data_IF_523941439694
#
_entry.id   IF_523941439694
#
_cell.length_a   1.000
_cell.length_b   1.000
_cell.length_c   1.000
_cell.angle_alpha   90.00
_cell.angle_beta   90.00
_cell.angle_gamma   90.00
#
_symmetry.space_group_name_H-M   'P 1'
#
loop_
_entity.id
_entity.type
_entity.pdbx_description
1 polymer ?
#
# COMPACT_ATOMS: atom_id res chain seq x y z
N UNK A 1 14.35 4.07 2.51
CA UNK A 1 15.04 3.81 1.74
C UNK A 1 14.56 3.81 0.58
N UNK A 2 15.15 3.83 -0.68
CA UNK A 2 15.14 4.09 -2.14
C UNK A 2 14.70 2.13 -3.07
N UNK A 3 14.07 2.39 -4.12
CA UNK A 3 13.82 1.12 -4.73
C UNK A 3 15.03 0.57 -4.88
N UNK A 4 15.93 1.45 -5.64
CA UNK A 4 17.31 0.34 -5.95
C UNK A 4 17.91 -0.09 -4.83
N UNK A 5 17.87 0.71 -3.44
CA UNK A 5 18.54 -0.19 -2.48
C UNK A 5 18.22 -1.14 -2.00
N UNK A 6 16.61 -1.67 -2.01
CA UNK A 6 15.52 -2.61 -1.63
C UNK A 6 16.19 -3.95 -2.73
N UNK A 7 16.54 -3.57 -4.14
CA UNK A 7 16.39 -4.48 -5.32
C UNK A 7 17.86 -5.03 -4.91
N UNK A 8 18.64 -4.10 -4.09
CA UNK A 8 19.96 -4.93 -4.02
C UNK A 8 20.10 -5.81 -3.04
N UNK A 9 19.25 -5.47 -1.86
CA UNK A 9 19.46 -6.05 -0.95
C UNK A 9 18.39 -7.83 -1.33
N UNK A 10 17.24 -7.56 -2.18
CA UNK A 10 16.22 -8.66 -3.06
C UNK A 10 18.27 -9.75 -3.58
N UNK A 11 18.67 -8.97 -4.34
CA UNK A 11 19.57 -9.52 -4.99
C UNK A 11 20.98 -10.28 -4.16
N UNK A 12 21.09 -9.68 -3.09
CA UNK A 12 21.97 -10.19 -2.03
C UNK A 12 21.23 -11.35 -1.13
N UNK A 13 19.97 -11.04 -1.25
CA UNK A 13 19.40 -12.33 -0.83
C UNK A 13 18.84 -13.76 -1.79
N UNK A 14 18.56 -13.59 -2.48
CA UNK A 14 17.86 -13.91 -3.60
C UNK A 14 18.54 -14.51 -4.74
N UNK A 15 19.68 -14.27 -4.83
CA UNK A 15 20.23 -13.98 -6.16
C UNK A 15 19.84 -13.15 -6.97
N UNK A 16 20.57 -13.86 -8.98
CA UNK A 16 19.57 -12.60 -10.00
C UNK A 16 20.15 -11.19 -9.56
N UNK A 17 19.51 -10.49 -11.03
CA UNK A 17 19.96 -9.14 -11.32
C UNK A 17 18.90 -8.47 -10.68
N UNK A 18 19.46 -6.77 -10.79
CA UNK A 18 18.63 -5.77 -10.24
C UNK A 18 17.05 -5.68 -10.41
N UNK A 19 17.22 -5.61 -12.26
CA UNK A 19 16.06 -5.83 -12.80
C UNK A 19 15.01 -6.69 -12.49
N UNK A 20 15.30 -7.80 -11.68
CA UNK A 20 14.20 -8.84 -11.79
C UNK A 20 13.49 -8.48 -10.47
N UNK A 21 13.84 -6.92 -9.60
CA UNK A 21 13.14 -6.83 -8.61
C UNK A 21 13.09 -5.30 -8.52
N UNK A 22 13.45 -4.55 -9.11
CA UNK A 22 13.24 -3.30 -9.03
C UNK A 22 11.55 -2.51 -9.18
N UNK A 23 11.13 -3.27 -10.16
CA UNK A 23 9.75 -2.95 -10.58
C UNK A 23 8.83 -3.03 -9.44
N UNK A 24 9.01 -4.10 -9.05
CA UNK A 24 8.46 -4.50 -7.46
C UNK A 24 8.65 -3.61 -6.18
N UNK A 25 9.67 -3.49 -5.71
CA UNK A 25 10.17 -2.55 -4.87
C UNK A 25 9.48 -0.45 -5.47
N UNK A 26 9.72 -0.27 -6.56
CA UNK A 26 9.26 1.08 -7.54
C UNK A 26 7.75 0.81 -7.32
N UNK A 27 7.08 0.08 -7.27
CA UNK A 27 5.92 -0.07 -7.12
C UNK A 27 5.19 0.15 -6.09
N UNK A 28 5.89 -0.59 -4.93
CA UNK A 28 5.65 -0.12 -2.83
C UNK A 28 6.01 1.36 -2.77
N UNK A 29 6.73 1.67 -3.66
CA UNK A 29 7.05 3.05 -3.23
C UNK A 29 6.42 4.49 -3.97
N UNK A 30 5.81 4.24 -4.99
CA UNK A 30 5.26 4.54 -6.11
C UNK A 30 4.49 5.69 -5.50
N UNK A 31 3.43 5.56 -4.63
CA UNK A 31 2.97 6.56 -3.43
C UNK A 31 3.67 8.10 -2.85
N UNK A 32 5.22 7.41 -3.07
CA UNK A 32 5.88 8.48 -2.81
C UNK A 32 5.41 10.12 -3.98
N UNK A 33 5.13 9.88 -5.13
CA UNK A 33 4.98 10.78 -5.57
C UNK A 33 3.53 11.65 -5.47
N UNK A 34 2.55 10.69 -4.46
CA UNK A 34 1.26 11.40 -4.02
C UNK A 34 1.48 11.99 -2.67
N UNK A 35 2.84 12.15 -1.60
CA UNK A 35 2.98 12.11 -0.49
C UNK A 35 4.43 11.91 -0.57
N UNK A 36 5.34 12.94 -0.23
CA UNK A 36 6.64 12.84 -0.19
C UNK A 36 7.05 12.95 1.08
N UNK A 37 6.40 12.85 2.08
CA UNK A 37 6.92 12.35 3.75
C UNK A 37 6.45 10.60 4.27
N UNK A 38 6.95 10.21 4.90
CA UNK A 38 6.79 8.62 5.41
C UNK A 38 5.57 8.44 5.27
N UNK A 39 4.40 8.86 5.25
CA UNK A 39 2.53 8.80 5.15
C UNK A 39 2.73 8.07 4.48
N UNK A 40 3.26 8.43 3.12
CA UNK A 40 3.35 7.35 1.77
C UNK A 40 3.22 5.42 2.05
N UNK A 41 3.47 5.60 3.03
CA UNK A 41 4.02 3.65 3.03
C UNK A 41 2.55 3.54 3.52
N UNK A 42 1.71 3.85 2.81
CA UNK A 42 -0.18 2.59 2.62
C UNK A 42 0.16 1.18 1.81
N UNK A 43 1.04 1.50 1.22
CA UNK A 43 1.32 -0.11 0.40
C UNK A 43 2.37 -0.63 1.14
N UNK A 44 2.80 -0.29 1.70
CA UNK A 44 3.94 -0.97 2.97
C UNK A 44 2.94 -2.06 3.99
N UNK A 45 1.89 -2.35 3.65
CA UNK A 45 1.05 -3.15 4.50
C UNK A 45 0.67 -4.57 3.40
N UNK A 46 0.27 -5.37 4.70
CA UNK A 46 -0.08 -6.99 3.97
C UNK A 46 -1.72 -6.77 2.82
N UNK A 47 -2.41 -5.59 3.28
CA UNK A 47 -3.07 -4.88 2.45
C UNK A 47 -2.54 -4.51 1.26
N UNK A 48 -1.39 -3.32 0.95
CA UNK A 48 -0.95 -3.57 -0.67
C UNK A 48 -0.50 -4.69 -1.07
N UNK A 49 -0.08 -5.52 -0.36
CA UNK A 49 0.64 -6.84 -0.95
C UNK A 49 -0.39 -7.76 -1.36
N UNK A 50 -1.64 -7.96 -0.53
CA UNK A 50 -2.32 -8.49 -1.53
C UNK A 50 -3.19 -8.07 -2.43
N UNK A 51 -3.55 -6.71 -2.17
CA UNK A 51 -4.39 -6.19 -3.30
C UNK A 51 -4.15 -5.43 -4.26
N UNK A 52 -2.90 -5.06 -3.96
CA UNK A 52 -1.94 -4.40 -5.39
C UNK A 52 -1.19 -4.89 -5.53
N UNK A 53 0.25 -5.62 -4.93
CA UNK A 53 1.10 -5.98 -6.12
C UNK A 53 1.30 -7.70 -6.55
N UNK A 54 0.47 -8.92 -5.84
CA UNK A 54 0.48 -9.91 -5.99
C UNK A 54 -0.50 -9.60 -7.19
N UNK A 55 -1.31 -8.98 -7.22
CA UNK A 55 -2.64 -8.84 -8.55
C UNK A 55 -1.84 -7.92 -9.70
N UNK A 56 -0.28 -7.83 -9.68
CA UNK A 56 0.19 -7.21 -10.64
C UNK A 56 1.44 -8.28 -10.95
N UNK A 57 1.75 -8.26 -10.59
CA UNK A 57 3.59 -9.54 -10.44
C UNK A 57 3.16 -11.11 -10.32
N UNK A 58 1.73 -11.60 -9.73
CA UNK A 58 1.52 -12.91 -9.70
C UNK A 58 2.16 -12.99 -8.33
N UNK A 59 1.71 -14.73 -7.87
CA UNK A 59 2.59 -15.42 -6.57
C UNK A 59 4.06 -15.37 -6.37
N UNK A 60 4.00 -15.79 -7.84
CA UNK A 60 5.77 -15.86 -7.69
C UNK A 60 6.44 -15.38 -8.95
N UNK A 61 7.69 -15.90 -9.55
CA UNK A 61 8.40 -15.90 -10.90
C UNK A 61 9.81 -16.14 -10.17
N UNK A 62 10.48 -16.89 -11.79
CA UNK A 62 11.20 -17.10 -12.03
C UNK A 62 12.49 -15.62 -12.00
N UNK A 63 13.38 -15.30 -11.04
CA UNK A 63 14.35 -14.53 -11.73
C UNK A 63 15.36 -15.02 -12.50
N UNK A 64 16.35 -14.21 -13.31
CA UNK A 64 17.28 -13.96 -13.78
C UNK A 64 18.59 -15.80 -13.27
N UNK A 65 18.41 -15.68 -12.10
CA UNK A 65 19.14 -16.94 -11.65
C UNK A 65 18.85 -18.68 -11.81
N UNK A 66 17.67 -18.76 -11.77
CA UNK A 66 17.04 -19.44 -12.19
C UNK A 66 15.87 -19.82 -10.44
N UNK A 67 16.30 -19.20 -9.94
CA UNK A 67 15.46 -19.24 -8.75
C UNK A 67 14.09 -18.97 -8.51
N UNK A 68 12.90 -19.68 -8.38
CA UNK A 68 11.40 -19.11 -7.74
C UNK A 68 11.67 -18.26 -6.51
N UNK A 69 10.72 -17.12 -7.09
CA UNK A 69 11.06 -16.30 -5.77
C UNK A 69 9.05 -16.12 -5.53
N UNK A 70 9.37 -16.05 -4.07
CA UNK A 70 7.68 -16.02 -4.12
C UNK A 70 7.30 -13.72 -3.33
N UNK A 71 6.63 -13.73 -4.04
CA UNK A 71 6.14 -12.39 -4.61
C UNK A 71 5.99 -11.71 -2.90
N UNK A 72 5.28 -12.71 -1.96
CA UNK A 72 4.87 -11.89 -0.69
C UNK A 72 5.95 -12.05 0.30
N UNK A 73 7.18 -12.89 0.42
CA UNK A 73 7.89 -12.96 1.00
C UNK A 73 9.21 -11.97 0.53
N UNK A 74 9.15 -11.98 -0.64
CA UNK A 74 10.03 -10.83 -1.24
C UNK A 74 9.64 -9.02 -0.45
N UNK A 75 8.27 -8.75 -0.87
CA UNK A 75 7.84 -7.47 -0.58
C UNK A 75 7.83 -7.06 1.13
N UNK A 76 7.64 -8.37 2.15
CA UNK A 76 7.49 -8.37 3.57
C UNK A 76 9.32 -8.79 3.74
N UNK A 77 10.12 -9.20 3.60
CA UNK A 77 11.56 -9.53 4.37
C UNK A 77 12.12 -8.19 3.56
N UNK A 78 12.48 -7.88 2.21
CA UNK A 78 13.48 -7.23 1.97
C UNK A 78 13.13 -5.88 1.23
N UNK A 79 11.55 -5.37 1.60
CA UNK A 79 10.94 -4.18 1.85
C UNK A 79 9.87 -3.25 3.17
N UNK A 80 9.18 -4.12 3.20
CA UNK A 80 7.97 -3.30 4.49
C UNK A 80 8.87 -3.49 5.49
N UNK A 81 9.77 -5.40 5.75
CA UNK A 81 10.16 -4.69 7.47
C UNK A 81 11.35 -4.42 7.67
N UNK A 82 12.22 -4.44 5.60
CA UNK A 82 13.67 -3.41 6.27
C UNK A 82 13.26 -1.67 6.31
N UNK A 83 12.19 -1.28 6.18
CA UNK A 83 11.77 0.11 5.93
C UNK A 83 11.58 0.17 7.42
N UNK A 84 11.04 -0.08 8.41
CA UNK A 84 10.46 -0.21 9.78
C UNK A 84 11.56 -0.86 10.56
N UNK A 85 12.79 -1.08 10.26
CA UNK A 85 13.73 -1.53 10.98
C UNK A 85 13.32 -2.78 11.46
N UNK A 86 12.59 -4.16 10.66
CA UNK A 86 12.29 -5.31 11.35
C UNK A 86 11.28 -5.25 12.42
N UNK A 87 11.22 -4.01 13.11
CA UNK A 87 10.10 -3.65 14.10
C UNK A 87 8.92 -4.56 14.02
N UNK A 88 7.85 -4.29 13.21
CA UNK A 88 6.60 -5.03 13.23
C UNK A 88 6.18 -4.40 11.46
N UNK A 89 4.97 -4.79 10.72
CA UNK A 89 4.16 -4.28 9.41
C UNK A 89 2.95 -3.69 9.89
N UNK A 90 2.77 -2.14 9.61
CA UNK A 90 1.61 -1.86 9.87
C UNK A 90 0.34 -2.53 8.90
N UNK A 91 -0.84 -2.35 9.75
CA UNK A 91 -1.83 -2.26 9.25
C UNK A 91 -2.66 -1.34 8.14
N UNK A 92 -3.23 -1.37 7.21
CA UNK A 92 -4.21 -0.17 6.67
C UNK A 92 -5.22 0.28 7.47
N UNK A 93 -5.53 -0.24 8.90
CA UNK A 93 -6.13 0.06 9.93
C UNK A 93 -5.38 1.36 10.77
N UNK A 94 -3.65 1.23 11.03
CA UNK A 94 -2.81 1.95 11.62
C UNK A 94 -3.08 3.25 11.14
N UNK A 95 -2.91 3.48 9.40
CA UNK A 95 -3.09 4.32 8.50
C UNK A 95 -4.26 4.99 8.32
N UNK A 96 -5.44 4.19 8.44
CA UNK A 96 -6.80 4.83 8.12
C UNK A 96 -7.61 5.46 9.70
N UNK A 97 -6.45 5.38 10.97
CA UNK A 97 -6.24 5.88 12.14
C UNK A 97 -5.96 7.04 12.50
N UNK A 98 -4.96 7.14 11.88
CA UNK A 98 -4.43 8.51 11.77
C UNK A 98 -5.10 9.94 10.85
N UNK A 99 -5.94 9.40 10.01
CA UNK A 99 -6.61 10.01 9.08
C UNK A 99 -8.03 10.87 9.95
N UNK A 100 -7.53 11.57 10.99
CA UNK A 100 -8.67 11.35 11.93
C UNK A 100 -10.15 13.25 11.32
N UNK A 101 -8.89 13.68 10.43
CA UNK A 101 -9.71 14.97 10.19
C UNK A 101 -10.54 15.53 9.22
N UNK A 102 -11.18 14.72 8.53
CA UNK A 102 -12.19 14.02 7.24
C UNK A 102 -13.76 14.81 7.65
N UNK A 103 -14.03 15.87 7.31
CA UNK A 103 -15.51 16.05 6.90
C UNK A 103 -16.21 14.74 6.61
N UNK A 104 -17.07 14.24 7.10
CA UNK A 104 -18.06 13.36 6.89
C UNK A 104 -19.06 13.86 5.95
N UNK A 105 -19.34 15.12 6.15
CA UNK A 105 -20.39 15.65 5.32
C UNK A 105 -20.75 15.17 4.26
N UNK A 106 -21.47 14.15 3.64
CA UNK A 106 -21.64 14.28 2.34
C UNK A 106 -20.56 13.25 1.94
N UNK A 107 -19.09 12.65 2.62
CA UNK A 107 -18.63 11.78 2.23
C UNK A 107 -18.86 10.69 1.54
N UNK A 108 -20.26 9.99 2.64
CA UNK A 108 -20.35 8.59 1.79
C UNK A 108 -21.17 9.14 0.39
N UNK A 109 -22.07 9.90 0.00
CA UNK A 109 -22.84 10.40 -1.02
C UNK A 109 -21.67 10.70 -2.59
N UNK A 110 -20.76 11.16 -1.95
CA UNK A 110 -19.43 11.16 -2.93
C UNK A 110 -18.44 9.87 -3.05
N UNK A 111 -18.37 9.07 -2.11
CA UNK A 111 -17.71 7.88 -2.78
C UNK A 111 -18.96 7.30 -3.18
N UNK A 112 -20.37 6.63 -2.92
CA UNK A 112 -21.30 5.90 -3.82
C UNK A 112 -21.39 6.50 -5.40
N UNK A 113 -21.22 7.95 -5.10
CA UNK A 113 -21.27 8.57 -7.22
C UNK A 113 -20.24 8.26 -7.54
N UNK A 114 -18.84 8.41 -7.18
CA UNK A 114 -17.59 7.90 -7.28
C UNK A 114 -17.56 6.66 -7.95
N UNK A 115 -17.38 5.51 -7.12
CA UNK A 115 -18.24 4.17 -7.18
C UNK A 115 -18.76 3.78 -8.39
N UNK A 116 -19.86 4.31 -8.56
CA UNK A 116 -20.98 4.28 -9.78
C UNK A 116 -20.16 4.87 -11.02
N UNK A 117 -19.53 6.00 -10.97
CA UNK A 117 -19.21 6.63 -12.03
C UNK A 117 -17.72 5.95 -12.98
N UNK A 118 -16.98 5.16 -12.02
CA UNK A 118 -16.02 4.14 -12.57
C UNK A 118 -16.14 3.06 -12.53
N UNK A 119 -16.96 2.61 -11.61
CA UNK A 119 -17.05 0.76 -11.95
C UNK A 119 -18.38 0.50 -13.00
N UNK A 120 -17.90 -0.79 -13.82
CA UNK A 120 -19.02 -0.96 -14.67
C UNK A 120 -18.64 -2.78 -14.36
N UNK A 121 -17.42 -2.67 -13.89
CA UNK A 121 -17.23 -4.83 -13.41
C UNK A 121 -17.27 -4.71 -11.94
N UNK A 122 -17.89 -6.20 -11.70
CA UNK A 122 -17.88 -6.78 -9.93
C UNK A 122 -16.67 -7.40 -9.37
N UNK A 123 -15.99 -7.16 -10.00
CA UNK A 123 -14.39 -7.91 -9.55
C UNK A 123 -14.05 -6.54 -9.12
N UNK A 124 -13.69 -5.00 -10.35
CA UNK A 124 -13.35 -4.20 -10.05
C UNK A 124 -13.46 -3.58 -8.39
N UNK A 125 -15.23 -3.57 -8.40
CA UNK A 125 -16.02 -3.08 -7.07
C UNK A 125 -15.48 -3.98 -5.95
N UNK A 126 -14.88 -5.46 -6.38
CA UNK A 126 -14.30 -5.84 -4.89
C UNK A 126 -12.90 -5.40 -5.05
N UNK A 127 -12.58 -5.22 -5.15
CA UNK A 127 -11.09 -4.73 -5.15
C UNK A 127 -11.19 -2.69 -4.32
N UNK A 128 -12.28 -2.48 -5.58
CA UNK A 128 -12.22 -1.02 -4.58
C UNK A 128 -12.75 -1.38 -3.47
N UNK A 129 -13.75 -1.80 -2.82
CA UNK A 129 -14.18 -2.37 -1.65
C UNK A 129 -13.07 -2.09 -0.57
N UNK A 130 -11.65 -3.44 -1.23
CA UNK A 130 -11.02 -4.23 -0.09
C UNK A 130 -10.82 -3.15 1.10
N UNK A 131 -10.11 -1.62 0.62
CA UNK A 131 -9.94 -1.43 2.25
C UNK A 131 -11.25 -1.09 2.68
N UNK A 132 -12.13 -1.14 3.11
CA UNK A 132 -13.93 -0.71 3.46
C UNK A 132 -13.81 -2.29 4.39
N UNK A 133 -13.53 -3.53 3.73
CA UNK A 133 -13.40 -4.86 3.99
C UNK A 133 -12.47 -5.12 5.41
N UNK A 134 -11.34 -4.50 5.34
CA UNK A 134 -10.05 -4.30 6.14
C UNK A 134 -10.51 -3.55 7.12
N UNK A 135 -10.92 -2.50 7.08
CA UNK A 135 -11.19 -1.36 8.40
C UNK A 135 -12.18 -1.35 9.10
N UNK A 136 -13.20 -1.60 7.79
CA UNK A 136 -14.60 -0.99 8.67
C UNK A 136 -15.02 0.07 8.78
N UNK A 137 -14.09 1.24 8.18
CA UNK A 137 -14.31 2.42 7.81
C UNK A 137 -14.52 3.31 6.70
N UNK A 138 -16.06 3.66 6.50
CA UNK A 138 -15.74 4.61 5.12
C UNK A 138 -14.79 5.39 4.56
N UNK A 139 -14.42 5.95 5.30
CA UNK A 139 -13.32 6.84 4.89
C UNK A 139 -11.97 6.12 4.49
N UNK A 140 -11.85 4.75 5.09
CA UNK A 140 -10.70 4.27 3.85
C UNK A 140 -10.46 3.84 2.23
N UNK A 141 -11.88 3.95 2.16
CA UNK A 141 -12.31 3.86 0.58
C UNK A 141 -11.69 5.23 -0.23
N UNK A 142 -11.25 5.87 0.25
CA UNK A 142 -10.54 7.27 -0.42
C UNK A 142 -9.16 6.52 -0.43
N UNK A 143 -8.21 5.38 -0.48
CA UNK A 143 -7.53 4.68 -0.56
C UNK A 143 -7.59 4.32 -2.30
N UNK A 144 -9.11 4.09 -2.23
CA UNK A 144 -9.04 3.08 -3.96
C UNK A 144 -9.93 4.03 -4.54
N UNK A 145 -10.92 4.86 -4.37
CA UNK A 145 -11.66 5.74 -4.93
C UNK A 145 -11.12 7.07 -4.88
N UNK A 146 -9.79 7.07 -5.95
CA UNK A 146 -8.95 8.46 -6.47
C UNK A 146 -8.57 8.75 -7.49
N UNK A 147 -8.01 9.36 -8.19
CA UNK A 147 -7.67 9.50 -9.78
C UNK A 147 -6.45 8.97 -9.62
N UNK A 148 -5.28 8.26 -8.32
CA UNK A 148 -4.23 7.79 -8.95
C UNK A 148 -4.53 6.23 -8.65
N UNK A 149 -5.38 5.61 -8.15
CA UNK A 149 -5.63 4.17 -8.16
C UNK A 149 -6.53 4.24 -9.83
N UNK A 150 -7.22 4.49 -9.60
CA UNK A 150 -8.49 4.62 -11.12
C UNK A 150 -7.03 4.40 -12.32
N UNK A 151 -6.41 5.77 -12.46
CA UNK A 151 -5.21 5.76 -13.84
C UNK A 151 -4.50 5.38 -13.55
N UNK A 152 -3.41 4.64 -12.34
CA UNK A 152 -2.30 3.88 -11.90
C UNK A 152 -2.87 2.72 -11.93
N UNK A 153 -2.95 2.23 -10.68
CA UNK A 153 -3.47 1.26 -10.15
C UNK A 153 -4.12 -0.26 -11.05
N UNK A 154 -5.23 -0.02 -11.33
CA UNK A 154 -6.53 -0.44 -12.23
C UNK A 154 -5.56 -0.88 -13.70
N UNK A 155 -4.75 -0.35 -14.16
CA UNK A 155 -4.15 -0.63 -15.77
C UNK A 155 -3.44 -1.11 -15.49
N UNK A 156 -2.32 -1.05 -14.38
CA UNK A 156 -1.32 -2.25 -14.22
C UNK A 156 -1.50 -3.30 -13.55
N UNK A 157 -2.71 -3.43 -13.13
CA UNK A 157 -3.49 -4.80 -12.65
C UNK A 157 -4.26 -5.62 -13.91
N UNK A 158 -4.24 -4.67 -15.31
CA UNK A 158 -5.17 -5.71 -16.21
C UNK A 158 -6.34 -5.56 -15.85
N UNK A 159 -7.26 -4.50 -14.99
CA UNK A 159 -8.73 -4.15 -14.42
C UNK A 159 -9.24 -2.97 -15.23
N UNK A 160 -8.56 -2.20 -16.03
CA UNK A 160 -9.09 -1.10 -16.42
C UNK A 160 -7.82 -0.23 -17.39
N UNK A 161 -9.17 0.95 -17.84
CA UNK A 161 -7.83 1.21 -19.04
C UNK A 161 -7.63 2.96 -18.01
N UNK A 162 -6.77 3.87 -18.52
CA UNK A 162 -6.62 5.35 -17.76
C UNK A 162 -7.89 6.16 -18.48
N UNK A 163 -8.31 6.84 -17.15
CA UNK A 163 -9.76 7.55 -17.86
C UNK A 163 -9.35 9.52 -18.12
N UNK A 164 -9.40 9.80 -19.21
CA UNK A 164 -9.34 10.90 -19.16
C UNK A 164 -10.64 11.95 -19.08
N UNK A 165 -10.75 12.30 -17.63
CA UNK A 165 -11.39 12.87 -16.95
C UNK A 165 -11.11 13.77 -16.21
N UNK A 166 -12.06 14.81 -14.91
CA UNK A 166 -11.37 15.35 -13.73
C UNK A 166 -12.32 14.38 -13.29
N UNK A 167 -11.44 13.67 -12.05
CA UNK A 167 -12.07 13.05 -10.39
C UNK A 167 -12.24 14.03 -9.58
N UNK A 168 -13.60 13.74 -9.23
CA UNK A 168 -13.78 14.63 -8.17
C UNK A 168 -12.86 14.21 -6.58
N UNK A 169 -12.65 12.93 -6.74
CA UNK A 169 -11.62 12.52 -5.34
C UNK A 169 -10.11 12.44 -6.04
N UNK A 170 -9.19 13.59 -5.49
CA UNK A 170 -7.80 13.25 -5.30
C UNK A 170 -7.29 12.73 -4.38
N UNK A 171 -6.09 12.08 -4.39
CA UNK A 171 -5.07 11.47 -3.30
C UNK A 171 -4.74 12.61 -2.17
N UNK A 172 -5.34 13.49 -2.60
CA UNK A 172 -5.03 14.65 -1.63
C UNK A 172 -6.28 14.88 -0.42
N UNK A 173 -7.49 14.09 -0.49
CA UNK A 173 -8.08 13.73 0.00
C UNK A 173 -8.34 12.87 1.38
N UNK A 174 -7.23 11.62 1.06
CA UNK A 174 -6.48 10.71 2.27
C UNK A 174 -5.33 11.34 2.78
N UNK A 175 -4.49 11.81 1.97
CA UNK A 175 -2.95 12.24 2.78
C UNK A 175 -3.17 13.17 3.35
N UNK A 176 -4.17 14.47 2.93
CA UNK A 176 -3.75 15.75 3.93
C UNK A 176 -4.59 15.35 5.09
N UNK A 177 -5.55 15.27 5.39
CA UNK A 177 -6.49 14.63 6.60
C UNK A 177 -5.44 13.52 7.46
N UNK A 178 -4.45 12.64 6.84
CA UNK A 178 -3.08 12.26 7.27
C UNK A 178 -2.51 12.73 8.02
N UNK A 179 -2.42 12.59 9.37
CA UNK A 179 -1.66 13.13 10.44
C UNK A 179 -0.24 12.05 10.05
N UNK A 180 1.05 13.06 10.15
CA UNK A 180 2.29 12.12 10.32
C UNK A 180 2.29 11.67 11.23
N UNK A 181 2.92 10.17 12.04
CA UNK A 181 2.86 9.60 12.96
C UNK A 181 4.40 8.65 13.26
N UNK A 182 5.10 9.13 14.54
CA UNK A 182 6.38 8.76 14.35
C UNK A 182 6.46 7.53 14.04
N UNK A 183 5.63 6.01 14.09
CA UNK A 183 5.65 4.76 13.63
C UNK A 183 6.13 4.71 12.15
N UNK A 184 5.33 5.89 11.24
CA UNK A 184 5.39 5.73 9.92
C UNK A 184 6.89 6.09 9.92
N UNK A 185 7.45 6.87 10.60
CA UNK A 185 9.35 7.33 10.63
C UNK A 185 10.07 6.62 11.06
N UNK A 186 10.11 5.49 9.75
CA UNK A 186 11.46 4.09 10.01
C UNK A 186 11.11 3.49 10.94
N UNK A 187 9.74 3.60 11.65
CA UNK A 187 9.48 2.40 12.87
C UNK A 187 10.15 3.15 14.14
N UNK A 188 9.70 4.73 14.39
CA UNK A 188 10.68 5.15 15.37
C UNK A 188 9.72 4.99 16.44
N UNK A 189 8.01 5.00 16.26
CA UNK A 189 7.28 4.68 17.37
C UNK A 189 6.36 3.41 16.83
N UNK A 190 5.70 2.80 18.08
CA UNK A 190 4.97 1.67 17.22
C UNK A 190 3.56 1.73 17.01
N UNK A 191 2.84 1.46 15.97
CA UNK A 191 1.59 1.66 15.30
C UNK A 191 0.65 1.00 16.63
N UNK A 192 -0.89 1.14 16.75
CA UNK A 192 -1.73 0.86 17.54
C UNK A 192 -1.42 -0.70 17.56
N UNK A 193 -1.76 -1.26 16.05
CA UNK A 193 -1.70 -2.73 15.73
C UNK A 193 -0.25 -3.79 16.55
N UNK A 194 0.63 -2.81 16.45
CA UNK A 194 1.94 -3.73 17.18
C UNK A 194 2.16 -3.53 18.58
N UNK A 195 1.22 -2.77 19.30
CA UNK A 195 1.62 -2.30 20.58
C UNK A 195 1.86 -3.64 21.68
N UNK A 196 1.58 -4.67 21.45
CA UNK A 196 1.14 -5.62 21.80
C UNK A 196 1.85 -6.48 21.82
N UNK A 197 2.25 -6.72 20.64
CA UNK A 197 3.67 -7.27 20.22
C UNK A 197 4.96 -6.81 20.60
N UNK A 198 4.85 -5.33 20.68
CA UNK A 198 6.17 -5.33 21.10
C UNK A 198 6.41 -4.66 22.98
N UNK A 199 5.21 -5.31 23.84
CA UNK A 199 5.06 -5.79 25.09
C UNK A 199 5.88 -7.02 25.39
N UNK A 200 5.59 -8.07 24.08
CA UNK A 200 5.37 -8.96 24.45
C UNK A 200 7.05 -9.37 24.53
N UNK A 201 7.94 -8.25 23.41
CA UNK A 201 9.19 -8.51 23.10
C UNK A 201 9.92 -7.92 24.62
N UNK A 202 9.23 -7.22 25.11
CA UNK A 202 9.94 -6.53 26.17
C UNK A 202 10.11 -7.60 27.43
N UNK A 203 9.06 -8.78 27.81
CA UNK A 203 8.70 -9.40 28.68
C UNK A 203 9.65 -10.79 28.44
N UNK A 204 10.92 -10.85 27.28
CA UNK A 204 10.94 -12.13 27.22
C UNK A 204 12.11 -11.81 26.70
N UNK A 205 12.84 -10.67 26.94
CA UNK A 205 14.15 -9.91 26.77
C UNK A 205 14.62 -9.89 28.35
#
# INVERSE_FOLDING_TARGET
>A
MNPLQHANISVKRRGGELEDYIDIHALIDSTKMLCTDNRHRILHTFWGVQEVIIPIFGHHFENSAGKSIEVKDLCEKDHLLVDFHHRFIPTLGDFVAAMQDIPTDGLAKRLEKFHSDVIDDPKISATLLSPLSVTGQLKSLLITHNSWFINTILPMMGKGEAKFINFDISPDFFFNPMRFELWMDNGMAVPPSAVKLQELKTKIA
#
